data_IF_385779690177
#
_entry.id   IF_385779690177
#
_cell.length_a   1.000
_cell.length_b   1.000
_cell.length_c   1.000
_cell.angle_alpha   90.00
_cell.angle_beta   90.00
_cell.angle_gamma   90.00
#
_symmetry.space_group_name_H-M   'P 1'
#
loop_
_entity.id
_entity.type
_entity.pdbx_description
1 polymer ?
#
# COMPACT_ATOMS: atom_id res chain seq x y z
N UNK A 1 49.27 50.64 -24.16
CA UNK A 1 49.67 50.84 -23.22
C UNK A 1 48.14 50.73 -22.86
N UNK A 2 47.58 49.72 -22.30
CA UNK A 2 47.78 49.42 -20.92
C UNK A 2 46.40 50.40 -20.17
N UNK A 3 45.40 49.84 -19.69
CA UNK A 3 44.72 49.73 -18.41
C UNK A 3 43.31 50.27 -18.56
N UNK A 4 42.39 50.86 -17.97
CA UNK A 4 42.30 50.02 -16.41
C UNK A 4 40.82 50.05 -16.36
N UNK A 5 40.15 48.82 -15.54
CA UNK A 5 38.41 49.31 -14.53
C UNK A 5 37.29 49.16 -15.48
N UNK A 6 36.21 48.31 -15.15
CA UNK A 6 36.05 47.39 -14.19
C UNK A 6 35.03 46.00 -14.55
N UNK A 7 35.74 44.94 -14.03
CA UNK A 7 34.68 43.59 -13.83
C UNK A 7 33.96 43.59 -12.85
N UNK A 8 32.80 44.02 -12.65
CA UNK A 8 31.80 43.40 -11.68
C UNK A 8 31.80 41.71 -11.93
N UNK A 9 32.15 41.50 -10.47
CA UNK A 9 31.78 39.90 -10.60
C UNK A 9 30.36 39.80 -10.37
N UNK A 10 29.54 39.45 -11.35
CA UNK A 10 28.00 38.63 -11.27
C UNK A 10 28.09 37.46 -10.38
N UNK A 11 28.35 37.94 -9.40
CA UNK A 11 27.93 36.77 -8.40
C UNK A 11 26.48 36.17 -8.34
N UNK A 12 25.99 35.63 -9.02
CA UNK A 12 24.41 35.08 -8.90
C UNK A 12 24.71 33.93 -7.61
N UNK A 13 24.19 34.29 -6.82
CA UNK A 13 23.87 33.26 -5.27
C UNK A 13 22.73 32.66 -6.09
N UNK A 14 22.85 31.52 -6.74
CA UNK A 14 22.18 30.36 -7.12
C UNK A 14 21.49 30.03 -5.32
N UNK A 15 20.80 30.58 -4.42
CA UNK A 15 20.32 30.00 -3.31
C UNK A 15 19.23 28.77 -3.93
N UNK A 16 19.65 28.09 -4.50
CA UNK A 16 18.94 26.32 -4.29
C UNK A 16 17.80 26.36 -2.85
N UNK A 17 16.71 26.82 -3.18
CA UNK A 17 15.88 26.40 -2.14
C UNK A 17 15.80 25.07 -2.16
N UNK A 18 16.48 24.39 -1.68
CA UNK A 18 16.19 22.57 -1.60
C UNK A 18 14.77 22.84 -1.48
N UNK A 19 13.64 22.83 -1.97
CA UNK A 19 12.54 22.72 -1.61
C UNK A 19 12.55 20.66 -0.98
N UNK A 20 12.39 20.64 0.18
CA UNK A 20 11.99 19.43 0.98
C UNK A 20 10.47 19.30 0.09
N UNK A 21 10.39 18.65 -0.59
CA UNK A 21 9.11 17.72 -1.09
C UNK A 21 9.04 16.74 0.12
N UNK A 22 8.05 17.02 0.82
CA UNK A 22 7.17 16.13 1.60
C UNK A 22 6.90 15.17 0.76
N UNK A 23 7.30 14.37 0.39
CA UNK A 23 6.83 13.12 -0.91
C UNK A 23 5.63 12.48 -0.54
N UNK A 24 4.28 13.13 -1.00
CA UNK A 24 3.04 12.13 -1.12
C UNK A 24 3.56 10.93 -1.40
N UNK A 25 2.35 10.00 -0.69
CA UNK A 25 2.52 8.78 -0.53
C UNK A 25 1.59 8.77 -2.03
N UNK A 26 2.71 7.98 -2.89
CA UNK A 26 2.29 7.50 -4.11
C UNK A 26 0.68 7.26 -4.12
N UNK A 27 -0.39 7.83 -4.44
CA UNK A 27 -1.46 6.65 -4.74
C UNK A 27 -1.23 6.06 -6.64
N UNK A 28 -1.75 5.03 -6.17
CA UNK A 28 -1.64 4.54 -7.12
C UNK A 28 -2.68 3.32 -6.97
N UNK A 29 -3.26 2.61 -8.52
CA UNK A 29 -4.17 2.13 -9.12
C UNK A 29 -3.96 0.71 -9.17
N UNK A 30 -3.66 -0.48 -8.09
CA UNK A 30 -3.59 -1.83 -8.93
C UNK A 30 -3.36 -2.62 -9.72
N UNK A 31 -4.74 -2.19 -10.74
CA UNK A 31 -4.92 -2.46 -11.88
C UNK A 31 -4.07 -2.07 -12.98
N UNK A 32 -3.36 -0.77 -12.88
CA UNK A 32 -2.65 -0.13 -13.58
C UNK A 32 -0.98 -0.76 -13.88
N UNK A 33 -0.71 -1.32 -11.75
CA UNK A 33 0.52 -1.71 -11.62
C UNK A 33 0.44 -2.75 -12.09
N UNK A 34 -0.02 -3.76 -13.26
CA UNK A 34 -0.06 -5.53 -13.18
C UNK A 34 1.46 -5.90 -13.83
N UNK A 35 1.71 -6.36 -12.82
CA UNK A 35 3.61 -6.92 -13.07
C UNK A 35 4.16 -6.33 -12.64
N UNK A 36 4.21 -5.26 -12.06
CA UNK A 36 4.85 -3.90 -11.92
C UNK A 36 5.52 -4.25 -10.11
N UNK A 37 6.69 -3.62 -9.71
CA UNK A 37 7.00 -3.50 -8.22
C UNK A 37 7.73 -2.26 -7.68
N UNK A 38 6.62 -1.41 -6.83
CA UNK A 38 7.49 -0.81 -5.98
C UNK A 38 7.96 -0.69 -5.11
N UNK A 39 8.64 0.65 -4.76
CA UNK A 39 9.43 0.97 -3.49
C UNK A 39 9.07 2.23 -2.67
N UNK A 40 9.07 2.41 -1.69
CA UNK A 40 8.91 3.33 -0.57
C UNK A 40 8.64 3.27 0.82
N UNK A 41 8.43 4.34 1.22
CA UNK A 41 7.90 4.15 2.91
C UNK A 41 6.53 4.21 2.63
N UNK A 42 5.63 4.71 1.83
CA UNK A 42 3.93 4.58 2.15
C UNK A 42 3.44 4.68 0.86
N UNK A 43 2.23 3.73 0.25
CA UNK A 43 1.21 4.19 -0.85
C UNK A 43 0.32 3.73 -0.40
N UNK A 44 -0.47 4.35 -0.99
CA UNK A 44 -1.95 4.82 -0.86
C UNK A 44 -2.44 3.79 -2.20
N UNK A 45 -2.67 2.87 -1.76
CA UNK A 45 -3.22 1.39 -3.24
C UNK A 45 -4.67 1.31 -3.56
N UNK A 46 -5.23 1.97 -4.24
CA UNK A 46 -7.13 1.33 -4.92
C UNK A 46 -6.74 0.23 -5.67
N UNK A 47 -7.79 -0.45 -5.54
CA UNK A 47 -7.97 -1.41 -6.73
C UNK A 47 -8.15 -0.45 -8.53
N UNK A 48 -8.52 0.16 -8.42
CA UNK A 48 -8.88 0.66 -9.69
C UNK A 48 -8.80 2.61 -9.43
N UNK A 49 -9.00 3.11 -10.55
CA UNK A 49 -8.50 5.03 -10.27
C UNK A 49 -9.99 4.97 -10.16
N UNK A 50 -11.34 4.59 -10.54
CA UNK A 50 -12.61 5.21 -10.06
C UNK A 50 -13.32 4.22 -8.79
N UNK A 51 -12.13 3.49 -7.95
CA UNK A 51 -12.11 3.47 -6.26
C UNK A 51 -13.27 4.27 -5.32
N UNK A 52 -14.09 3.43 -4.63
CA UNK A 52 -15.25 4.98 -3.59
C UNK A 52 -16.28 4.92 -4.78
N UNK A 53 -15.81 4.98 -6.20
CA UNK A 53 -17.20 5.16 -7.20
C UNK A 53 -17.56 4.56 -7.66
N UNK A 54 -17.23 3.65 -8.63
CA UNK A 54 -17.44 1.96 -9.29
C UNK A 54 -16.84 1.51 -8.89
N UNK A 55 -17.21 -0.07 -9.67
CA UNK A 55 -16.57 -1.10 -9.27
C UNK A 55 -15.73 -1.88 -10.48
N UNK A 56 -14.26 -2.20 -10.59
CA UNK A 56 -13.76 -3.02 -11.30
C UNK A 56 -14.83 -4.40 -11.63
N UNK A 57 -15.22 -4.26 -13.00
CA UNK A 57 -15.40 -5.12 -13.34
C UNK A 57 -15.26 -6.17 -14.49
N UNK A 58 -13.57 -5.77 -15.08
CA UNK A 58 -13.43 -6.69 -15.67
C UNK A 58 -13.10 -8.60 -15.61
N UNK A 59 -13.49 -9.29 -16.44
CA UNK A 59 -13.38 -10.34 -15.84
C UNK A 59 -12.11 -10.95 -16.38
N UNK A 60 -11.76 -12.43 -16.34
CA UNK A 60 -10.23 -13.01 -16.38
C UNK A 60 -8.63 -11.75 -16.10
N UNK A 61 -9.35 -11.44 -14.89
CA UNK A 61 -8.09 -10.54 -14.60
C UNK A 61 -6.89 -11.33 -14.21
N UNK A 62 -5.77 -11.44 -14.14
CA UNK A 62 -4.75 -11.83 -12.93
C UNK A 62 -3.68 -10.93 -12.98
N UNK A 63 -4.09 -10.25 -12.12
CA UNK A 63 -2.93 -9.27 -11.93
C UNK A 63 -2.04 -9.25 -10.40
N UNK A 64 -0.78 -9.21 -10.73
CA UNK A 64 0.04 -9.05 -9.32
C UNK A 64 0.79 -7.84 -9.52
N UNK A 65 1.03 -7.40 -8.49
CA UNK A 65 2.26 -6.44 -7.79
C UNK A 65 2.80 -6.86 -6.53
N UNK A 66 4.24 -6.13 -6.66
CA UNK A 66 4.55 -6.72 -5.47
C UNK A 66 5.32 -5.17 -4.57
N UNK A 67 5.39 -5.00 -3.68
CA UNK A 67 5.58 -3.89 -2.86
C UNK A 67 6.96 -4.68 -2.13
N UNK A 68 7.83 -3.22 -2.09
CA UNK A 68 9.44 -4.02 -1.56
C UNK A 68 9.36 -2.53 -0.31
N UNK A 69 9.66 -3.08 0.42
CA UNK A 69 10.03 -2.44 2.13
C UNK A 69 10.98 -1.11 1.86
N UNK A 70 11.13 0.27 2.16
CA UNK A 70 12.16 0.94 1.88
C UNK A 70 13.86 0.56 2.37
N UNK A 71 13.75 0.75 3.56
CA UNK A 71 15.23 -0.30 3.70
C UNK A 71 15.24 -1.65 3.77
N UNK A 72 16.50 -1.72 4.16
CA UNK A 72 17.20 -2.95 4.71
C UNK A 72 16.67 -4.02 5.83
N UNK A 73 15.95 -5.00 5.95
CA UNK A 73 15.28 -5.74 7.60
C UNK A 73 13.86 -4.89 7.55
N UNK A 74 13.46 -4.16 7.10
CA UNK A 74 11.62 -3.24 6.90
C UNK A 74 11.03 -4.57 6.19
N UNK A 75 9.92 -4.68 6.97
CA UNK A 75 8.60 -5.07 6.44
C UNK A 75 7.35 -4.57 6.24
N UNK A 76 6.35 -5.02 5.42
CA UNK A 76 5.52 -4.02 4.43
C UNK A 76 4.12 -4.36 5.65
N UNK A 77 3.64 -3.50 5.80
CA UNK A 77 2.18 -3.81 6.64
C UNK A 77 1.00 -3.18 5.38
N UNK A 78 -0.29 -3.93 5.06
CA UNK A 78 -1.25 -3.65 4.32
C UNK A 78 -2.18 -3.27 4.76
N UNK A 79 -3.36 -2.58 5.08
CA UNK A 79 -4.33 -2.21 5.77
C UNK A 79 -5.60 -2.07 4.64
N UNK A 80 -6.57 -2.74 4.76
CA UNK A 80 -7.65 -2.11 3.61
C UNK A 80 -8.38 -1.12 4.92
N UNK A 81 -8.63 -0.51 4.26
CA UNK A 81 -9.88 1.21 4.37
C UNK A 81 -11.49 0.90 3.78
N UNK A 82 -11.49 0.28 2.73
CA UNK A 82 -12.49 -0.12 2.29
C UNK A 82 -12.08 -1.72 1.22
N UNK A 83 -13.35 -2.27 1.19
CA UNK A 83 -13.08 -3.77 1.02
C UNK A 83 -14.54 -4.49 0.37
N UNK A 84 -14.15 -4.72 -1.06
CA UNK A 84 -15.49 -5.71 -1.88
C UNK A 84 -14.84 -5.97 -2.70
N UNK A 85 -14.68 -7.50 -3.36
CA UNK A 85 -14.17 -8.56 -3.80
C UNK A 85 -15.06 -9.11 -3.81
N UNK A 86 -15.91 -9.81 -4.81
CA UNK A 86 -17.03 -10.31 -5.03
C UNK A 86 -17.20 -11.15 -6.88
N UNK A 87 -18.14 -12.04 -7.27
CA UNK A 87 -18.87 -12.01 -8.33
C UNK A 87 -20.13 -12.25 -8.20
N UNK A 88 -20.67 -11.77 -9.07
CA UNK A 88 -22.17 -11.93 -9.36
C UNK A 88 -22.66 -13.28 -9.88
N UNK A 89 -23.07 -14.55 -9.37
CA UNK A 89 -23.28 -15.57 -10.27
C UNK A 89 -24.93 -15.34 -11.07
N UNK A 90 -24.79 -15.42 -12.06
CA UNK A 90 -25.62 -15.65 -13.04
C UNK A 90 -26.60 -16.85 -12.71
N UNK A 91 -27.66 -17.04 -11.85
CA UNK A 91 -28.19 -18.43 -11.34
C UNK A 91 -28.28 -19.52 -12.01
N UNK A 92 -27.39 -20.25 -11.79
CA UNK A 92 -28.01 -21.99 -11.80
C UNK A 92 -26.89 -22.55 -11.38
N UNK A 93 -26.76 -23.78 -10.09
CA UNK A 93 -26.11 -24.51 -9.43
C UNK A 93 -26.58 -25.11 -8.78
N UNK A 94 -27.33 -26.28 -8.65
CA UNK A 94 -28.21 -27.03 -7.49
C UNK A 94 -27.36 -27.23 -6.23
N UNK A 95 -27.82 -28.25 -5.65
CA UNK A 95 -27.16 -28.29 -4.56
C UNK A 95 -26.94 -29.48 -4.20
N UNK A 96 -25.97 -29.66 -4.28
CA UNK A 96 -24.58 -31.09 -3.66
C UNK A 96 -23.27 -31.02 -4.05
N UNK A 97 -22.50 -30.78 -2.79
CA UNK A 97 -21.47 -31.34 -1.96
C UNK A 97 -21.25 -31.02 -0.64
N UNK A 98 -21.38 -31.80 -0.02
CA UNK A 98 -21.21 -31.60 1.49
C UNK A 98 -20.13 -31.75 2.16
N UNK A 99 -19.06 -30.93 1.11
CA UNK A 99 -17.22 -30.73 1.91
C UNK A 99 -17.32 -29.44 1.37
N UNK A 100 -16.54 -28.88 3.20
CA UNK A 100 -16.35 -27.44 2.59
C UNK A 100 -15.18 -26.98 2.33
N UNK A 101 -15.53 -25.98 1.20
CA UNK A 101 -14.86 -25.66 0.18
C UNK A 101 -13.24 -25.94 0.40
N UNK A 102 -12.05 -26.18 -0.51
CA UNK A 102 -10.97 -26.07 -0.59
C UNK A 102 -10.52 -24.72 -0.99
N UNK A 103 -11.22 -23.87 -0.90
CA UNK A 103 -10.90 -22.05 -1.43
C UNK A 103 -12.19 -21.76 -0.99
N UNK A 104 -12.40 -20.77 -0.09
CA UNK A 104 -13.57 -20.01 0.35
C UNK A 104 -14.29 -18.99 -0.34
N UNK A 105 -13.34 -18.64 -1.48
CA UNK A 105 -13.31 -17.48 -2.61
C UNK A 105 -13.92 -18.45 -3.82
N UNK A 106 -14.01 -19.57 -3.71
CA UNK A 106 -14.50 -20.16 -5.26
C UNK A 106 -15.94 -20.17 -5.29
N UNK A 107 -16.40 -20.13 -6.73
CA UNK A 107 -15.62 -19.77 -7.69
C UNK A 107 -15.54 -18.17 -8.00
N UNK A 108 -15.69 -17.80 -7.10
CA UNK A 108 -15.59 -16.08 -7.54
C UNK A 108 -14.41 -15.17 -7.47
N UNK A 109 -14.42 -13.44 -7.99
CA UNK A 109 -12.88 -13.58 -7.55
C UNK A 109 -12.52 -13.09 -6.26
N UNK A 110 -11.32 -13.03 -6.12
CA UNK A 110 -10.04 -12.64 -4.80
C UNK A 110 -8.79 -11.90 -5.21
N UNK A 111 -8.69 -11.64 -3.58
CA UNK A 111 -7.46 -11.09 -3.66
C UNK A 111 -6.51 -12.26 -3.18
N UNK A 112 -5.22 -12.33 -2.95
CA UNK A 112 -4.09 -13.07 -2.06
C UNK A 112 -3.29 -12.41 -2.26
N UNK A 113 -2.67 -12.07 -0.91
CA UNK A 113 -0.77 -12.01 -0.24
C UNK A 113 -0.12 -13.00 -0.40
N UNK A 114 1.43 -12.38 -1.37
CA UNK A 114 2.07 -13.48 -0.95
C UNK A 114 3.59 -13.00 -0.28
N UNK A 115 3.98 -13.96 0.31
CA UNK A 115 5.64 -13.83 0.96
C UNK A 115 6.43 -14.03 -0.09
N UNK A 116 7.79 -13.39 -0.22
CA UNK A 116 9.20 -13.23 -0.27
C UNK A 116 9.04 -13.09 -2.30
N UNK A 117 9.83 -13.20 -3.53
CA UNK A 117 10.03 -12.59 -4.80
C UNK A 117 8.74 -12.91 -5.67
N UNK A 118 8.78 -12.40 -6.55
CA UNK A 118 7.49 -12.66 -8.05
C UNK A 118 8.14 -14.03 -8.46
N UNK A 119 9.24 -14.39 -8.61
CA UNK A 119 8.95 -15.78 -9.15
C UNK A 119 9.53 -17.07 -7.81
N UNK A 120 9.34 -16.60 -7.04
CA UNK A 120 9.00 -17.71 -5.94
C UNK A 120 7.89 -17.44 -4.60
N UNK A 121 6.82 -16.99 -4.98
CA UNK A 121 6.10 -16.16 -4.11
C UNK A 121 5.38 -17.59 -3.27
N UNK A 122 5.23 -17.25 -2.25
CA UNK A 122 4.30 -18.03 -0.98
C UNK A 122 3.00 -17.74 -0.52
N UNK A 123 2.30 -18.11 -0.84
CA UNK A 123 0.67 -17.61 0.07
C UNK A 123 1.17 -17.16 1.29
N UNK A 124 0.32 -15.81 1.81
CA UNK A 124 0.60 -15.03 2.90
C UNK A 124 -0.97 -15.09 3.53
N UNK A 125 -2.02 -16.35 4.29
CA UNK A 125 -3.06 -16.38 4.51
C UNK A 125 -3.92 -16.89 3.63
N UNK A 126 -5.33 -17.36 3.78
CA UNK A 126 -6.09 -17.84 2.92
C UNK A 126 -6.48 -16.88 1.81
N UNK A 127 -7.25 -16.87 0.72
CA UNK A 127 -7.79 -15.97 -0.33
C UNK A 127 -8.94 -15.08 0.14
N UNK A 128 -9.01 -13.56 -0.02
CA UNK A 128 -10.15 -12.80 0.29
C UNK A 128 -10.70 -12.02 -0.59
N UNK A 129 -11.82 -12.15 -0.04
CA UNK A 129 -13.60 -12.01 -1.04
C UNK A 129 -14.43 -11.84 0.02
N UNK A 130 -15.63 -11.23 -0.55
CA UNK A 130 -16.80 -10.65 0.11
C UNK A 130 -16.56 -9.17 0.64
N UNK A 131 -17.40 -8.65 1.80
CA UNK A 131 -17.56 -6.86 1.53
C UNK A 131 -16.81 -6.91 2.71
N UNK A 132 -16.08 -7.47 3.80
CA UNK A 132 -16.03 -7.39 5.30
C UNK A 132 -14.41 -6.58 5.28
N UNK A 133 -14.08 -5.77 5.32
CA UNK A 133 -12.64 -5.26 5.61
C UNK A 133 -11.76 -6.67 6.21
N UNK A 134 -10.97 -7.10 5.73
CA UNK A 134 -9.88 -7.66 6.34
C UNK A 134 -9.40 -7.44 7.13
N UNK A 135 -8.31 -7.98 8.30
CA UNK A 135 -7.51 -7.56 9.26
C UNK A 135 -6.19 -6.97 8.40
N UNK A 136 -5.27 -6.37 9.03
CA UNK A 136 -4.03 -5.59 8.24
C UNK A 136 -2.85 -7.04 8.35
N UNK A 137 -2.73 -7.17 6.51
CA UNK A 137 -1.71 -7.85 6.59
C UNK A 137 -0.57 -7.66 6.79
N UNK A 138 0.92 -8.24 7.34
CA UNK A 138 2.46 -7.65 7.72
C UNK A 138 3.26 -8.95 6.68
N UNK A 139 4.16 -8.97 6.35
CA UNK A 139 4.87 -9.39 5.51
C UNK A 139 6.41 -9.77 6.78
N UNK A 140 6.57 -10.68 6.85
CA UNK A 140 7.36 -11.21 7.61
C UNK A 140 9.35 -10.87 7.21
N UNK A 141 9.28 -10.23 5.64
CA UNK A 141 10.71 -10.09 4.75
C UNK A 141 10.19 -8.54 4.65
N UNK A 142 11.35 -8.08 3.75
CA UNK A 142 11.17 -6.87 2.48
C UNK A 142 9.85 -6.86 1.68
N UNK A 143 9.42 -7.86 1.41
CA UNK A 143 8.54 -7.72 0.23
C UNK A 143 7.41 -8.87 0.65
N UNK A 144 5.85 -7.89 -0.12
CA UNK A 144 5.13 -8.24 0.17
C UNK A 144 4.11 -8.15 -1.43
N UNK A 145 3.74 -9.17 -2.01
CA UNK A 145 3.04 -9.55 -3.28
C UNK A 145 1.51 -9.46 -2.65
N UNK A 146 0.70 -8.37 -3.74
CA UNK A 146 -0.84 -8.57 -4.05
C UNK A 146 -1.07 -9.34 -5.07
N UNK A 147 -1.78 -9.67 -5.58
CA UNK A 147 -2.83 -10.78 -6.58
C UNK A 147 -4.47 -10.46 -6.35
N UNK A 148 -4.30 -10.13 -7.95
CA UNK A 148 -6.21 -9.51 -7.82
C UNK A 148 -6.36 -11.00 -8.84
N UNK A 149 -7.29 -11.62 -8.45
CA UNK A 149 -7.87 -12.58 -9.74
C UNK A 149 -9.29 -12.12 -9.80
N UNK A 150 -9.77 -11.99 -11.12
CA UNK A 150 -11.59 -11.99 -10.92
C UNK A 150 -11.78 -12.91 -11.93
N UNK A 151 -13.15 -13.38 -11.12
CA UNK A 151 -13.62 -15.16 -12.21
C UNK A 151 -14.73 -14.51 -11.73
N UNK A 152 -15.77 -16.11 -13.03
CA UNK A 152 -17.37 -15.58 -12.52
C UNK A 152 -17.64 -14.38 -13.65
N UNK A 153 -19.23 -14.12 -14.24
CA UNK A 153 -19.43 -13.31 -15.37
C UNK A 153 -19.73 -12.02 -14.85
N UNK A 154 -19.50 -11.35 -14.07
CA UNK A 154 -19.71 -9.99 -13.34
C UNK A 154 -19.36 -9.92 -12.28
N UNK A 155 -17.78 -9.69 -12.19
CA UNK A 155 -16.82 -9.50 -11.20
C UNK A 155 -17.45 -7.75 -10.53
N UNK A 156 -16.88 -8.04 -9.40
CA UNK A 156 -17.37 -6.52 -8.27
C UNK A 156 -16.17 -6.60 -7.70
N UNK A 157 -15.10 -5.83 -7.94
CA UNK A 157 -13.92 -5.46 -7.26
C UNK A 157 -13.64 -3.92 -6.64
N UNK A 158 -13.71 -3.39 -5.46
CA UNK A 158 -13.67 -1.70 -5.34
C UNK A 158 -12.97 -1.95 -3.37
N UNK A 159 -11.69 -1.74 -3.76
CA UNK A 159 -10.81 -1.57 -2.65
C UNK A 159 -9.69 -0.25 -2.42
N UNK A 160 -9.59 -0.07 -1.41
CA UNK A 160 -9.06 1.35 -0.66
C UNK A 160 -7.70 1.11 0.29
N UNK A 161 -6.94 0.68 0.17
CA UNK A 161 -5.69 0.01 1.12
C UNK A 161 -4.26 1.03 1.47
N UNK A 162 -4.08 1.06 2.24
CA UNK A 162 -2.64 1.84 3.13
C UNK A 162 -1.51 1.10 2.92
N UNK A 163 -0.27 1.15 2.21
CA UNK A 163 0.49 0.26 2.19
C UNK A 163 2.05 1.10 3.42
N UNK A 164 2.65 0.84 4.10
CA UNK A 164 3.54 1.03 5.11
C UNK A 164 4.48 0.17 4.80
N UNK A 165 6.33 0.77 5.14
CA UNK A 165 7.03 0.16 5.89
C UNK A 165 7.35 0.23 7.39
N UNK A 166 7.77 -0.48 7.75
CA UNK A 166 7.93 -0.39 8.98
C UNK A 166 8.94 -1.76 9.71
N UNK A 167 9.52 -1.46 10.82
CA UNK A 167 10.71 -2.07 11.60
C UNK A 167 10.00 -2.61 12.81
N UNK A 168 10.52 -3.90 13.41
CA UNK A 168 10.52 -4.65 14.68
C UNK A 168 11.97 -4.05 15.24
N UNK A 169 11.59 -4.33 16.75
CA UNK A 169 13.20 -3.63 17.75
C UNK A 169 13.39 -2.37 17.71
N UNK A 170 14.93 -2.08 17.84
CA UNK A 170 15.35 -0.90 17.81
C UNK A 170 15.16 0.33 16.97
N UNK A 171 14.02 1.17 17.08
CA UNK A 171 14.06 1.94 16.39
C UNK A 171 15.18 2.80 15.47
N UNK A 172 16.12 2.97 16.41
CA UNK A 172 17.05 4.22 16.22
C UNK A 172 16.55 5.67 15.63
N UNK A 173 16.95 5.86 14.53
CA UNK A 173 16.19 6.97 13.92
C UNK A 173 15.07 7.06 13.78
N UNK A 174 14.12 6.11 13.54
CA UNK A 174 13.26 5.65 13.01
C UNK A 174 11.90 6.46 14.56
N UNK A 175 10.37 6.46 13.99
CA UNK A 175 9.74 7.23 14.70
C UNK A 175 8.72 6.01 15.33
N UNK A 176 9.31 5.53 17.14
CA UNK A 176 8.48 4.73 17.59
C UNK A 176 7.23 4.68 18.00
N UNK A 177 6.30 3.70 17.61
CA UNK A 177 5.02 3.64 17.40
C UNK A 177 4.35 3.22 18.96
N UNK A 178 3.44 3.49 19.40
CA UNK A 178 2.82 2.92 21.07
C UNK A 178 2.78 1.08 20.90
N UNK A 179 2.98 0.62 20.09
CA UNK A 179 2.67 -0.65 19.97
C UNK A 179 4.09 -1.04 19.67
N UNK A 180 4.69 -0.42 19.72
CA UNK A 180 6.40 -1.02 19.25
C UNK A 180 6.68 -1.20 17.52
N UNK A 181 5.56 -0.80 17.10
CA UNK A 181 6.50 -0.66 15.49
C UNK A 181 7.25 0.60 15.55
N UNK A 182 8.40 0.51 13.97
CA UNK A 182 8.89 1.58 14.02
C UNK A 182 8.57 1.90 12.35
N UNK A 183 8.08 3.20 12.61
CA UNK A 183 7.86 3.66 11.09
C UNK A 183 8.93 4.90 10.64
N UNK A 184 9.17 5.00 9.31
CA UNK A 184 9.52 6.13 8.97
C UNK A 184 9.54 7.89 9.50
N UNK A 185 10.31 8.51 9.78
CA UNK A 185 10.14 9.74 10.44
C UNK A 185 9.00 10.75 9.61
N UNK A 186 9.12 10.49 8.06
CA UNK A 186 7.98 11.09 7.02
C UNK A 186 7.06 10.85 7.28
N UNK A 187 6.42 9.38 7.74
CA UNK A 187 5.06 9.15 8.24
C UNK A 187 4.53 9.73 9.27
N UNK A 188 5.05 10.49 9.83
CA UNK A 188 4.48 11.20 11.36
C UNK A 188 4.17 12.41 10.90
N UNK A 189 2.37 12.51 11.53
CA UNK A 189 1.70 13.56 11.15
C UNK A 189 1.70 13.71 9.88
N UNK A 190 1.66 12.77 9.29
CA UNK A 190 1.57 13.09 7.18
C UNK A 190 0.32 13.83 6.95
N UNK A 191 0.51 14.34 5.98
CA UNK A 191 -0.96 15.50 5.79
C UNK A 191 -2.21 14.29 4.76
N UNK A 192 -1.63 12.85 4.86
CA UNK A 192 -3.35 11.96 4.35
C UNK A 192 -3.68 11.59 5.35
N UNK A 193 -3.37 11.79 6.90
CA UNK A 193 -3.98 10.73 7.70
C UNK A 193 -3.61 9.43 7.92
N UNK A 194 -2.93 8.86 6.94
CA UNK A 194 -2.90 7.39 6.84
C UNK A 194 -1.95 7.01 8.30
N UNK A 195 -2.96 6.12 9.13
CA UNK A 195 -2.52 5.32 10.08
C UNK A 195 -1.11 3.82 9.55
N UNK A 196 -0.09 4.94 9.70
CA UNK A 196 0.79 4.08 9.31
C UNK A 196 1.79 3.17 10.59
N UNK A 197 1.43 3.36 11.71
CA UNK A 197 1.50 2.56 12.74
C UNK A 197 0.68 1.56 13.13
N UNK A 198 -0.58 2.07 12.60
CA UNK A 198 -1.73 0.93 13.05
C UNK A 198 -2.23 1.24 14.14
N UNK A 199 -2.00 1.86 15.21
CA UNK A 199 -2.32 2.25 16.56
C UNK A 199 -2.82 3.96 16.57
N UNK A 200 -2.40 4.73 15.01
CA UNK A 200 -3.08 6.31 15.62
C UNK A 200 -2.03 6.29 16.06
N UNK A 201 -0.94 6.30 16.82
CA UNK A 201 0.36 6.90 17.34
C UNK A 201 1.23 7.69 16.70
N UNK A 202 1.14 7.83 15.37
CA UNK A 202 1.14 8.86 14.46
C UNK A 202 1.00 9.54 13.92
N UNK A 203 -0.33 9.86 14.04
CA UNK A 203 -1.01 10.74 13.88
C UNK A 203 -1.99 11.92 14.97
N UNK A 204 -1.69 11.01 15.95
CA UNK A 204 -2.47 11.64 17.52
C UNK A 204 -1.87 13.16 17.98
N UNK A 205 -2.41 14.10 18.34
CA UNK A 205 -2.60 15.18 18.58
C UNK A 205 -1.75 15.69 20.16
N UNK A 206 -1.54 14.18 20.92
CA UNK A 206 -0.58 13.81 21.71
C UNK A 206 0.95 12.94 21.68
N UNK A 207 1.66 13.27 22.61
CA UNK A 207 3.07 11.98 22.60
C UNK A 207 2.95 10.69 22.34
N UNK A 208 3.73 10.28 21.26
CA UNK A 208 4.66 10.55 21.08
C UNK A 208 5.02 11.36 19.76
N UNK A 209 3.58 11.67 18.61
CA UNK A 209 3.75 12.61 17.46
C UNK A 209 3.30 13.66 17.92
N UNK A 210 2.27 14.44 18.86
CA UNK A 210 2.07 15.74 18.86
C UNK A 210 2.36 16.50 17.61
N UNK A 211 1.06 15.89 16.83
CA UNK A 211 0.79 16.52 15.53
C UNK A 211 -0.20 17.68 15.95
N UNK A 212 0.18 19.37 15.29
CA UNK A 212 -0.49 19.92 15.26
C UNK A 212 -1.77 20.37 14.14
N UNK A 213 -3.16 20.47 14.20
CA UNK A 213 -4.06 20.77 13.79
C UNK A 213 -3.93 20.70 12.42
N UNK A 214 -4.04 19.59 12.37
CA UNK A 214 -4.67 18.78 10.41
C UNK A 214 -5.44 19.20 10.19
#
# INVERSE_FOLDING_TARGET
MAACGLLLPRRLLLLGMAVLAASAPETADLVDLCGQAWRGDALLLRSHSASRKFYFVAPHTDCGFWMHAAAAGDRIRFQFHFFLVYSLTSGAGGPNSSLAPADPCAPGSYLQFYEGPPGAPRPLGPPLCGLTIPTPVASWGRSLGLRLVTRGRQPRVDFVGEVTSFRLGPCGAYFRCRNGRCIPPSLVCDPWGMDNCGDGSDQGSWPPASCRGQ
#
